data_IF_362605540216
#
_entry.id   IF_362605540216
#
_cell.length_a   1.000
_cell.length_b   1.000
_cell.length_c   1.000
_cell.angle_alpha   90.00
_cell.angle_beta   90.00
_cell.angle_gamma   90.00
#
_symmetry.space_group_name_H-M   'P 1'
#
loop_
_entity.id
_entity.type
_entity.pdbx_description
1 polymer ?
#
# COMPACT_ATOMS: atom_id res chain seq x y z
N UNK A 1 32.95 34.91 -28.34
CA UNK A 1 32.97 32.88 -28.47
C UNK A 1 33.46 33.05 -27.41
N UNK A 2 34.11 32.97 -26.45
CA UNK A 2 34.63 32.90 -25.35
C UNK A 2 33.79 32.44 -24.36
N UNK A 3 33.08 33.23 -24.15
CA UNK A 3 31.60 33.21 -22.86
C UNK A 3 30.83 32.33 -23.36
N UNK A 4 30.41 31.92 -24.69
CA UNK A 4 29.38 30.84 -24.74
C UNK A 4 30.25 29.34 -24.47
N UNK A 5 31.36 29.29 -25.03
CA UNK A 5 32.55 28.22 -24.08
C UNK A 5 32.70 28.08 -23.32
N UNK A 6 32.64 29.06 -22.20
CA UNK A 6 32.64 29.09 -20.23
C UNK A 6 31.01 28.64 -20.01
N UNK A 7 29.81 28.56 -20.58
CA UNK A 7 28.35 28.55 -20.31
C UNK A 7 28.39 27.43 -20.49
N UNK A 8 29.10 26.71 -21.66
CA UNK A 8 28.51 25.37 -22.35
C UNK A 8 29.37 24.45 -21.12
N UNK A 9 30.64 24.95 -21.04
CA UNK A 9 31.62 23.72 -19.81
C UNK A 9 30.79 24.14 -18.61
N UNK A 10 29.98 25.20 -18.10
CA UNK A 10 29.57 24.72 -16.57
C UNK A 10 28.26 24.10 -16.81
N UNK A 11 27.60 24.30 -17.89
CA UNK A 11 26.72 23.17 -18.37
C UNK A 11 26.79 22.37 -18.06
N UNK A 12 27.74 21.42 -18.49
CA UNK A 12 28.18 20.02 -18.88
C UNK A 12 28.98 20.05 -17.75
N UNK A 13 29.29 20.67 -16.61
CA UNK A 13 29.73 20.34 -15.18
C UNK A 13 28.47 20.01 -14.13
N UNK A 14 27.42 20.82 -14.49
CA UNK A 14 26.62 21.17 -13.77
C UNK A 14 25.41 19.76 -13.84
N UNK A 15 25.16 19.17 -15.32
CA UNK A 15 24.60 18.24 -15.79
C UNK A 15 25.42 16.12 -15.33
N UNK A 16 27.02 16.58 -15.61
CA UNK A 16 27.37 15.66 -14.92
C UNK A 16 27.69 15.38 -13.51
N UNK A 17 28.00 16.19 -12.66
CA UNK A 17 27.31 16.66 -11.01
C UNK A 17 26.06 15.94 -10.75
N UNK A 18 24.62 16.33 -11.82
CA UNK A 18 23.34 16.17 -11.35
C UNK A 18 23.20 14.58 -11.55
N UNK A 19 24.13 14.33 -12.60
CA UNK A 19 23.93 12.46 -13.49
C UNK A 19 24.53 11.93 -12.25
N UNK A 20 25.52 11.90 -11.89
CA UNK A 20 26.46 11.59 -10.74
C UNK A 20 25.23 11.70 -9.28
N UNK A 21 24.84 12.48 -8.85
CA UNK A 21 24.15 12.44 -8.22
C UNK A 21 23.20 11.56 -8.22
N UNK A 22 22.20 11.75 -9.16
CA UNK A 22 21.12 10.56 -9.45
C UNK A 22 21.45 8.94 -9.40
N UNK A 23 22.80 8.68 -9.99
CA UNK A 23 22.86 7.37 -10.13
C UNK A 23 23.08 7.12 -8.78
N UNK A 24 24.14 7.66 -8.01
CA UNK A 24 24.21 7.39 -6.36
C UNK A 24 23.16 7.34 -5.33
N UNK A 25 22.06 7.80 -4.99
CA UNK A 25 20.76 8.09 -4.44
C UNK A 25 19.68 7.22 -5.42
N UNK A 26 19.49 7.34 -6.43
CA UNK A 26 18.07 6.59 -6.73
C UNK A 26 18.69 4.94 -6.76
N UNK A 27 17.47 4.18 -6.36
CA UNK A 27 17.64 2.65 -6.32
C UNK A 27 16.98 2.14 -7.60
N UNK A 28 17.07 1.18 -7.66
CA UNK A 28 16.32 0.53 -8.79
C UNK A 28 14.63 0.72 -9.06
N UNK A 29 14.20 0.71 -7.51
CA UNK A 29 12.73 0.77 -7.58
C UNK A 29 12.32 2.73 -7.96
N UNK A 30 13.22 3.06 -7.59
CA UNK A 30 13.24 4.52 -8.23
C UNK A 30 13.07 5.14 -9.34
N UNK A 31 14.22 4.28 -10.07
CA UNK A 31 13.83 4.21 -11.93
C UNK A 31 13.36 3.40 -12.51
N UNK A 32 12.77 2.77 -11.73
CA UNK A 32 11.65 1.71 -12.50
C UNK A 32 10.18 2.54 -12.23
N UNK A 33 10.02 2.70 -11.39
CA UNK A 33 8.40 3.62 -10.62
C UNK A 33 8.43 5.26 -11.10
N UNK A 34 9.83 5.99 -10.91
CA UNK A 34 9.53 7.25 -10.69
C UNK A 34 10.38 8.01 -12.12
N UNK A 35 10.73 7.12 -13.17
CA UNK A 35 11.25 7.22 -14.75
C UNK A 35 11.03 8.85 -14.89
N UNK A 36 10.08 9.04 -15.06
CA UNK A 36 9.74 10.11 -15.61
C UNK A 36 9.90 11.29 -14.62
N UNK A 37 9.46 11.41 -13.91
CA UNK A 37 9.86 12.28 -12.72
C UNK A 37 11.01 12.71 -12.34
N UNK A 38 11.85 11.64 -12.37
CA UNK A 38 13.53 11.53 -12.52
C UNK A 38 14.08 12.29 -13.43
N UNK A 39 13.68 12.25 -14.43
CA UNK A 39 14.10 12.66 -16.00
C UNK A 39 13.52 14.01 -15.96
N UNK A 40 12.14 14.59 -15.28
CA UNK A 40 12.25 15.80 -15.37
C UNK A 40 12.52 16.85 -14.70
N UNK A 41 12.47 16.62 -13.50
CA UNK A 41 13.28 16.94 -12.07
C UNK A 41 14.97 17.35 -13.00
N UNK A 42 15.87 16.45 -13.73
CA UNK A 42 16.76 16.58 -14.12
C UNK A 42 16.93 17.40 -15.56
N UNK A 43 15.69 17.55 -16.27
CA UNK A 43 15.81 18.27 -17.38
C UNK A 43 15.75 20.08 -16.54
N UNK A 44 14.85 19.72 -15.84
CA UNK A 44 14.55 21.44 -15.31
C UNK A 44 15.67 21.94 -14.48
N UNK A 45 16.12 20.95 -13.73
CA UNK A 45 17.61 21.31 -13.12
C UNK A 45 18.68 21.90 -14.10
N UNK A 46 18.88 20.88 -15.00
CA UNK A 46 19.70 21.81 -16.33
C UNK A 46 19.04 22.93 -16.91
N UNK A 47 17.87 23.01 -17.17
CA UNK A 47 17.04 24.31 -17.72
C UNK A 47 17.45 25.84 -16.48
N UNK A 48 17.37 25.15 -15.42
CA UNK A 48 17.09 26.39 -14.07
C UNK A 48 18.35 26.78 -13.32
N UNK A 49 19.14 25.56 -13.62
CA UNK A 49 20.26 25.96 -13.12
C UNK A 49 21.25 27.39 -12.28
N UNK A 50 21.27 27.98 -13.35
CA UNK A 50 21.77 29.80 -12.98
C UNK A 50 20.84 30.45 -11.86
N UNK A 51 19.42 30.39 -12.28
CA UNK A 51 18.52 30.26 -11.23
C UNK A 51 18.93 29.88 -10.13
N UNK A 52 18.45 28.78 -9.97
CA UNK A 52 18.94 27.80 -8.48
C UNK A 52 20.34 28.27 -7.96
N UNK A 53 21.08 28.45 -8.84
CA UNK A 53 22.36 28.36 -8.28
C UNK A 53 22.27 30.03 -7.12
N UNK A 54 21.12 30.97 -7.81
CA UNK A 54 21.44 32.08 -7.07
C UNK A 54 20.69 32.13 -5.97
N UNK A 55 19.06 31.27 -5.85
CA UNK A 55 18.01 31.50 -5.39
C UNK A 55 18.23 30.27 -4.19
N UNK A 56 18.81 29.34 -4.03
CA UNK A 56 18.65 28.19 -3.46
C UNK A 56 19.98 27.55 -3.88
N UNK A 57 21.54 27.68 -3.88
CA UNK A 57 22.38 26.58 -4.31
C UNK A 57 22.93 25.42 -3.58
N UNK A 58 21.94 25.41 -2.32
CA UNK A 58 22.00 23.84 -1.83
C UNK A 58 21.00 22.78 -2.30
N UNK A 59 19.90 23.40 -3.49
CA UNK A 59 19.51 22.52 -4.59
C UNK A 59 20.07 21.88 -5.46
N UNK A 60 21.62 22.30 -6.11
CA UNK A 60 22.08 22.00 -6.82
C UNK A 60 23.06 20.75 -6.08
N UNK A 61 23.45 21.51 -4.85
CA UNK A 61 25.13 21.02 -4.58
C UNK A 61 24.68 19.98 -3.45
N UNK A 62 23.16 19.31 -3.44
CA UNK A 62 23.01 18.28 -2.53
C UNK A 62 22.15 17.51 -3.31
N UNK A 63 21.91 17.96 -4.73
CA UNK A 63 20.68 17.56 -5.55
C UNK A 63 19.49 17.29 -4.99
N UNK A 64 19.06 17.86 -4.49
CA UNK A 64 17.85 18.53 -3.80
C UNK A 64 16.90 18.27 -4.70
N UNK A 65 16.68 19.30 -6.10
CA UNK A 65 16.43 19.01 -6.98
C UNK A 65 15.50 18.19 -7.61
N UNK A 66 16.05 17.19 -7.18
CA UNK A 66 15.70 16.29 -7.97
C UNK A 66 14.81 15.04 -7.15
N UNK A 67 15.07 15.13 -5.81
CA UNK A 67 14.45 14.58 -4.67
C UNK A 67 13.19 15.33 -4.25
N UNK A 68 12.18 15.44 -4.23
CA UNK A 68 10.88 16.19 -3.39
C UNK A 68 10.97 14.79 -2.15
N UNK A 69 11.64 15.45 -1.55
CA UNK A 69 11.52 14.56 0.00
C UNK A 69 10.34 15.20 0.84
N UNK A 70 9.63 15.69 0.63
CA UNK A 70 8.53 16.13 1.28
C UNK A 70 7.42 15.22 0.45
N UNK A 71 6.55 14.27 1.09
CA UNK A 71 5.81 13.42 0.43
C UNK A 71 4.52 14.48 0.82
N UNK A 72 4.35 14.96 -0.77
CA UNK A 72 2.91 16.00 -0.91
C UNK A 72 2.56 14.47 -0.90
N UNK A 73 0.66 15.04 -0.18
CA UNK A 73 -0.17 14.00 0.05
C UNK A 73 -0.41 13.45 -1.77
N UNK A 74 -0.06 14.12 -2.91
CA UNK A 74 -0.27 14.26 -4.34
C UNK A 74 0.74 13.48 -5.48
N UNK A 75 1.43 12.78 -4.60
CA UNK A 75 3.06 12.29 -5.24
C UNK A 75 2.34 10.40 -5.13
N UNK A 76 1.47 9.84 -6.07
CA UNK A 76 1.21 9.15 -6.04
C UNK A 76 2.54 7.77 -6.45
N UNK A 77 3.77 8.43 -6.88
CA UNK A 77 4.39 7.27 -7.72
C UNK A 77 5.47 7.45 -6.79
N UNK A 78 5.92 8.44 -5.42
CA UNK A 78 6.72 8.17 -4.69
C UNK A 78 6.34 7.14 -3.35
N UNK A 79 5.27 7.22 -3.23
CA UNK A 79 4.08 6.78 -2.32
C UNK A 79 4.38 5.21 -2.89
N UNK A 80 3.84 4.56 -4.09
CA UNK A 80 4.52 3.63 -5.00
C UNK A 80 5.68 2.69 -4.54
N UNK A 81 6.73 3.77 -4.75
CA UNK A 81 8.14 2.90 -4.90
C UNK A 81 8.32 2.69 -3.63
N UNK A 82 7.94 3.44 -2.42
CA UNK A 82 8.33 3.27 -1.63
C UNK A 82 7.63 2.36 -0.64
N UNK A 83 6.34 1.98 -1.06
CA UNK A 83 5.58 0.60 -0.67
C UNK A 83 5.93 -0.42 -1.73
N UNK A 84 6.59 -0.26 -2.93
CA UNK A 84 7.48 -1.47 -3.35
C UNK A 84 8.49 -2.16 -2.95
N UNK A 85 9.24 -0.54 -2.13
CA UNK A 85 10.52 -1.40 -1.47
C UNK A 85 10.06 -2.20 -0.10
N UNK A 86 9.21 -1.37 0.68
CA UNK A 86 9.00 -2.51 1.89
C UNK A 86 8.46 -3.78 1.88
N UNK A 87 7.36 -4.08 0.52
CA UNK A 87 7.32 -5.26 -0.11
C UNK A 87 8.26 -6.43 0.11
N UNK A 88 9.19 -5.49 -0.94
CA UNK A 88 10.66 -6.45 -1.07
C UNK A 88 11.58 -6.88 -0.37
N UNK A 89 11.64 -5.83 0.88
CA UNK A 89 11.95 -6.08 1.88
C UNK A 89 11.64 -7.68 2.83
N UNK A 90 10.25 -7.51 2.60
CA UNK A 90 9.00 -8.36 2.71
C UNK A 90 9.68 -9.71 2.52
N UNK A 91 9.67 -10.06 1.00
CA UNK A 91 10.19 -11.25 0.54
C UNK A 91 11.42 -11.65 0.82
N UNK A 92 12.49 -11.04 0.96
CA UNK A 92 13.77 -11.28 1.28
C UNK A 92 13.95 -11.40 2.69
N UNK A 93 13.52 -10.82 3.82
CA UNK A 93 13.83 -11.09 5.19
C UNK A 93 12.13 -10.76 5.69
N UNK A 94 11.31 -11.91 5.79
CA UNK A 94 9.85 -11.82 6.11
C UNK A 94 9.98 -11.70 7.99
N UNK A 95 9.25 -11.01 8.34
CA UNK A 95 9.24 -11.48 9.63
C UNK A 95 8.80 -12.48 10.44
N UNK A 96 8.98 -12.82 11.83
CA UNK A 96 8.36 -14.21 12.11
C UNK A 96 6.47 -14.39 12.13
N UNK A 97 6.07 -15.07 11.82
CA UNK A 97 4.71 -15.55 11.35
C UNK A 97 4.62 -16.37 12.54
N UNK A 98 3.43 -15.84 13.87
CA UNK A 98 3.25 -17.23 14.78
C UNK A 98 2.02 -17.77 14.34
N UNK A 99 1.55 -18.80 15.31
CA UNK A 99 0.51 -19.65 14.68
C UNK A 99 -1.24 -19.26 14.73
N UNK A 100 -0.98 -17.99 14.94
CA UNK A 100 -2.53 -16.83 14.58
C UNK A 100 -1.38 -15.74 13.80
N UNK A 101 -2.46 -15.34 12.72
CA UNK A 101 -1.95 -14.16 12.23
C UNK A 101 -2.99 -12.86 13.02
N UNK A 102 -3.06 -11.53 13.23
CA UNK A 102 -4.12 -10.59 13.26
C UNK A 102 -4.15 -9.43 12.57
N UNK A 103 -5.13 -9.12 12.23
CA UNK A 103 -5.07 -7.88 10.86
C UNK A 103 -6.19 -6.99 12.16
N UNK A 104 -6.11 -5.66 11.82
CA UNK A 104 -6.64 -4.48 12.52
C UNK A 104 -7.13 -3.92 10.76
N UNK A 105 -8.76 -3.89 10.66
CA UNK A 105 -9.51 -3.85 9.74
C UNK A 105 -9.89 -2.34 9.57
N UNK A 106 -9.36 -1.33 9.13
CA UNK A 106 -9.22 0.02 8.91
C UNK A 106 -10.42 0.40 8.92
N UNK A 107 -11.86 -0.13 8.07
CA UNK A 107 -12.96 0.45 7.78
C UNK A 107 -13.99 -0.05 8.61
N UNK A 108 -14.63 0.44 9.48
CA UNK A 108 -16.04 -0.05 10.47
C UNK A 108 -16.55 1.47 10.39
N UNK A 109 -17.87 1.29 9.42
CA UNK A 109 -18.81 2.28 9.01
C UNK A 109 -19.10 3.55 10.23
N UNK A 110 -19.09 2.92 11.54
CA UNK A 110 -19.83 3.29 12.82
C UNK A 110 -18.55 3.75 14.11
N UNK A 111 -17.86 2.86 13.77
CA UNK A 111 -16.10 3.29 14.80
C UNK A 111 -15.26 3.79 14.10
N UNK A 112 -14.61 4.64 14.65
CA UNK A 112 -12.98 5.07 14.97
C UNK A 112 -12.26 4.13 15.23
N UNK A 113 -12.47 3.53 15.48
CA UNK A 113 -11.55 2.02 16.26
C UNK A 113 -11.26 0.81 15.41
N UNK A 114 -10.11 0.68 15.05
CA UNK A 114 -9.77 -0.86 13.82
C UNK A 114 -10.90 -1.99 14.38
N UNK A 115 -11.41 -2.96 13.46
CA UNK A 115 -12.20 -3.91 13.91
C UNK A 115 -10.72 -5.18 13.92
N UNK A 116 -10.44 -5.40 15.00
CA UNK A 116 -9.31 -6.98 15.28
C UNK A 116 -9.84 -8.15 14.59
N UNK A 117 -9.09 -8.65 13.76
CA UNK A 117 -9.39 -10.10 13.22
C UNK A 117 -8.29 -11.28 13.32
N UNK A 118 -8.49 -12.16 13.58
CA UNK A 118 -7.69 -13.11 14.11
C UNK A 118 -7.88 -14.43 12.96
N UNK A 119 -7.19 -14.76 12.42
CA UNK A 119 -6.63 -15.82 11.61
C UNK A 119 -5.70 -16.97 12.15
N UNK A 120 -6.07 -18.44 12.04
CA UNK A 120 -4.92 -19.64 12.25
C UNK A 120 -4.13 -19.45 10.85
N UNK A 121 -3.03 -19.15 11.00
CA UNK A 121 -1.69 -19.25 9.76
C UNK A 121 -2.28 -20.52 8.81
N UNK A 122 -2.11 -21.59 9.92
CA UNK A 122 -2.47 -23.24 9.10
C UNK A 122 -4.10 -23.27 8.20
N UNK A 123 -4.84 -22.41 8.91
CA UNK A 123 -6.15 -22.33 7.55
C UNK A 123 -6.21 -22.06 6.63
N UNK A 124 -4.83 -20.33 7.01
CA UNK A 124 -4.95 -19.60 5.33
C UNK A 124 -4.01 -19.83 4.96
N UNK A 125 -3.57 -20.25 5.02
CA UNK A 125 -2.44 -21.22 4.11
C UNK A 125 -2.98 -22.79 3.20
N UNK A 126 -4.09 -23.50 4.27
CA UNK A 126 -4.72 -24.18 3.33
C UNK A 126 -5.79 -24.17 2.44
N UNK A 127 -6.31 -22.45 2.79
CA UNK A 127 -7.58 -22.19 2.09
C UNK A 127 -6.76 -21.17 0.60
N UNK A 128 -5.63 -21.23 0.51
CA UNK A 128 -5.40 -20.80 -0.48
C UNK A 128 -4.20 -21.71 -1.07
N UNK A 129 -4.71 -22.60 -0.86
CA UNK A 129 -3.30 -23.79 -1.51
C UNK A 129 -3.92 -24.27 -2.87
N UNK A 130 -2.84 -23.69 -3.68
CA UNK A 130 -3.11 -23.85 -5.26
C UNK A 130 -3.71 -22.77 -6.20
N UNK A 131 -4.77 -22.05 -5.51
CA UNK A 131 -5.20 -20.99 -5.87
C UNK A 131 -4.18 -19.80 -6.03
N UNK A 132 -4.69 -18.36 -6.90
CA UNK A 132 -4.75 -17.16 -7.07
C UNK A 132 -4.97 -16.71 -5.72
N UNK A 133 -4.35 -15.72 -5.26
CA UNK A 133 -4.64 -14.81 -3.70
C UNK A 133 -5.13 -13.77 -4.64
N UNK A 134 -6.20 -13.16 -3.51
CA UNK A 134 -7.04 -12.28 -4.13
C UNK A 134 -6.28 -10.61 -3.89
N UNK A 135 -5.16 -10.57 -4.48
CA UNK A 135 -4.38 -9.59 -4.63
C UNK A 135 -3.94 -9.15 -5.86
N UNK A 136 -3.83 -7.68 -6.23
CA UNK A 136 -3.57 -7.11 -7.48
C UNK A 136 -1.97 -7.32 -8.32
N UNK A 137 -1.08 -7.67 -6.94
CA UNK A 137 0.64 -7.30 -7.50
C UNK A 137 0.71 -9.00 -6.25
N UNK A 138 1.56 -9.24 -7.87
CA UNK A 138 2.43 -10.40 -7.84
C UNK A 138 3.51 -10.97 -6.63
N UNK A 139 4.38 -9.45 -6.10
CA UNK A 139 4.93 -9.10 -5.16
C UNK A 139 4.05 -9.34 -3.29
N UNK A 140 3.20 -9.23 -3.45
CA UNK A 140 2.32 -8.72 -2.15
C UNK A 140 2.14 -10.48 -2.35
N UNK A 141 1.63 -11.15 -3.30
CA UNK A 141 1.08 -12.40 -3.14
C UNK A 141 2.38 -13.60 -2.79
N UNK A 142 3.59 -13.17 -3.06
CA UNK A 142 5.10 -13.42 -2.61
C UNK A 142 5.49 -13.36 -1.31
N UNK A 143 5.21 -12.11 -0.43
CA UNK A 143 5.34 -11.18 0.23
C UNK A 143 5.02 -12.37 1.69
N UNK A 144 3.03 -12.55 0.88
CA UNK A 144 2.24 -12.82 2.00
C UNK A 144 2.31 -14.42 2.34
N UNK A 145 2.76 -15.05 1.29
CA UNK A 145 3.51 -16.88 0.80
C UNK A 145 4.48 -16.67 2.07
N UNK A 146 5.49 -16.03 1.29
CA UNK A 146 6.44 -16.05 2.84
C UNK A 146 6.05 -16.16 3.97
N UNK A 147 5.65 -15.28 4.22
CA UNK A 147 4.91 -14.40 5.61
C UNK A 147 4.31 -16.12 6.27
N UNK A 148 3.25 -15.92 5.76
CA UNK A 148 2.71 -17.37 6.22
C UNK A 148 3.06 -19.07 6.26
N UNK A 149 4.17 -18.81 5.75
CA UNK A 149 4.99 -20.34 5.35
C UNK A 149 6.26 -20.37 5.88
N UNK A 150 6.68 -19.18 6.36
CA UNK A 150 7.39 -18.85 7.62
C UNK A 150 7.12 -19.11 9.08
N UNK A 151 5.66 -19.95 9.32
CA UNK A 151 5.33 -20.05 10.32
C UNK A 151 5.92 -20.37 11.64
N UNK A 152 6.02 -19.93 12.62
CA UNK A 152 7.00 -20.45 13.79
C UNK A 152 5.75 -21.52 15.14
N UNK A 153 5.59 -22.05 15.25
CA UNK A 153 4.64 -22.83 16.06
C UNK A 153 4.84 -22.16 17.83
N UNK A 154 6.67 -22.44 18.12
CA UNK A 154 7.11 -21.87 18.84
C UNK A 154 6.45 -20.11 19.50
N UNK A 155 6.06 -19.44 19.01
CA UNK A 155 5.74 -18.11 18.92
C UNK A 155 4.37 -17.93 19.58
N UNK A 156 3.97 -18.02 20.85
CA UNK A 156 2.76 -17.56 21.41
C UNK A 156 2.10 -16.33 21.04
N UNK A 157 0.94 -16.92 20.61
CA UNK A 157 -0.24 -15.80 20.56
C UNK A 157 -0.40 -15.34 18.92
N UNK A 158 -1.68 -14.09 18.87
CA UNK A 158 -1.83 -13.65 17.43
C UNK A 158 0.03 -12.55 17.10
N UNK A 159 -0.11 -12.55 15.85
CA UNK A 159 1.25 -11.86 15.24
C UNK A 159 0.49 -10.67 14.52
N UNK A 160 1.07 -9.40 14.10
CA UNK A 160 0.14 -9.20 13.29
C UNK A 160 0.73 -8.94 11.99
N UNK A 161 -0.14 -8.88 11.02
CA UNK A 161 0.09 -9.02 9.63
C UNK A 161 1.19 -7.68 9.10
N UNK A 162 2.12 -7.66 8.31
CA UNK A 162 2.83 -6.55 8.08
C UNK A 162 1.88 -5.49 7.49
N UNK A 163 2.23 -3.80 7.78
CA UNK A 163 1.87 -3.01 6.94
C UNK A 163 1.73 -2.69 5.94
N UNK A 164 2.87 -3.30 4.91
CA UNK A 164 3.26 -3.10 3.91
C UNK A 164 2.36 -4.11 2.71
N UNK A 165 1.83 -5.44 3.62
CA UNK A 165 0.84 -5.66 3.08
C UNK A 165 -0.69 -5.71 3.20
N UNK A 166 -1.10 -5.47 1.55
CA UNK A 166 -2.66 -5.19 1.85
C UNK A 166 -3.15 -5.91 2.11
N UNK A 167 -3.78 -6.82 3.18
CA UNK A 167 -4.16 -8.22 3.56
C UNK A 167 -6.13 -7.70 3.59
N UNK A 168 -6.61 -6.05 3.32
CA UNK A 168 -8.32 -6.16 3.81
C UNK A 168 -9.41 -7.34 2.79
N UNK A 169 -8.54 -7.76 1.46
CA UNK A 169 -9.17 -8.46 0.09
C UNK A 169 -9.26 -9.84 1.21
N UNK A 170 -8.23 -10.53 1.47
CA UNK A 170 -7.82 -11.25 1.59
C UNK A 170 -8.62 -11.97 2.94
N UNK A 171 -8.38 -11.12 4.10
CA UNK A 171 -9.41 -11.25 4.85
C UNK A 171 -10.44 -11.21 5.16
N UNK A 172 -11.14 -10.57 4.39
CA UNK A 172 -12.63 -10.56 4.00
C UNK A 172 -12.89 -11.97 3.54
N UNK A 173 -12.26 -12.61 2.54
CA UNK A 173 -12.36 -13.89 1.50
C UNK A 173 -12.23 -14.91 2.76
N UNK A 174 -11.45 -14.90 3.70
CA UNK A 174 -11.52 -15.32 4.73
C UNK A 174 -12.68 -15.59 5.55
N UNK A 175 -13.29 -14.35 5.96
CA UNK A 175 -14.37 -14.05 6.53
C UNK A 175 -15.59 -14.90 5.87
N UNK A 176 -15.71 -14.59 4.35
CA UNK A 176 -16.76 -15.11 3.60
C UNK A 176 -16.93 -16.75 3.44
N UNK A 177 -15.42 -17.50 3.88
CA UNK A 177 -15.40 -18.71 4.03
C UNK A 177 -15.47 -19.20 5.79
N UNK A 178 -15.95 -18.69 6.32
CA UNK A 178 -16.04 -19.22 7.92
C UNK A 178 -14.75 -19.32 8.55
N UNK A 179 -14.06 -18.73 7.47
CA UNK A 179 -12.10 -18.90 8.29
C UNK A 179 -11.98 -17.68 9.63
N UNK A 180 -11.81 -17.86 10.34
CA UNK A 180 -10.78 -16.64 11.36
C UNK A 180 -12.22 -16.34 12.47
N UNK A 181 -11.54 -15.26 13.48
CA UNK A 181 -12.48 -14.59 14.51
C UNK A 181 -12.66 -13.26 14.01
N UNK A 182 -13.37 -12.37 14.25
CA UNK A 182 -13.65 -10.79 14.76
C UNK A 182 -13.95 -10.62 15.65
N UNK A 183 -13.65 -9.38 16.32
CA UNK A 183 -13.86 -8.85 17.44
C UNK A 183 -14.67 -7.81 17.44
N UNK A 184 -16.10 -8.04 18.07
CA UNK A 184 -17.06 -6.87 17.91
C UNK A 184 -17.02 -5.95 19.19
N UNK A 185 -16.33 -4.62 18.85
CA UNK A 185 -15.93 -3.75 19.36
C UNK A 185 -17.38 -3.49 21.02
N UNK A 186 -18.85 -3.57 20.18
CA UNK A 186 -19.98 -3.14 21.24
C UNK A 186 -19.86 -4.11 22.17
N UNK A 187 -19.91 -6.01 21.71
CA UNK A 187 -20.06 -7.10 22.99
C UNK A 187 -18.58 -7.14 23.63
N UNK A 188 -17.50 -6.73 23.11
CA UNK A 188 -16.33 -6.76 23.08
C UNK A 188 -15.58 -8.17 23.18
N UNK A 189 -16.23 -9.01 22.73
CA UNK A 189 -16.16 -10.92 22.53
C UNK A 189 -15.33 -10.96 20.68
N UNK A 190 -14.78 -11.84 21.01
CA UNK A 190 -14.55 -12.22 19.52
C UNK A 190 -15.50 -13.43 18.92
N UNK A 191 -16.21 -13.24 17.76
CA UNK A 191 -17.21 -14.03 17.25
C UNK A 191 -16.50 -15.01 15.94
N UNK A 192 -16.77 -16.55 15.76
CA UNK A 192 -16.10 -16.94 14.66
C UNK A 192 -16.90 -16.19 12.98
N UNK A 193 -16.06 -16.35 12.52
CA UNK A 193 -16.61 -16.41 11.17
C UNK A 193 -17.64 -16.65 10.13
N UNK A 194 -18.14 -18.08 10.77
CA UNK A 194 -19.23 -18.61 10.66
C UNK A 194 -20.87 -18.28 11.55
N UNK A 195 -20.16 -17.16 12.18
CA UNK A 195 -21.21 -17.24 13.37
C UNK A 195 -22.16 -15.93 13.09
N UNK A 196 -21.69 -14.98 12.08
CA UNK A 196 -21.48 -13.89 11.42
C UNK A 196 -22.39 -13.30 10.43
N UNK A 197 -23.49 -12.40 11.01
CA UNK A 197 -24.90 -12.89 9.34
C UNK A 197 -23.99 -11.31 8.20
N UNK A 198 -24.20 -12.04 6.84
CA UNK A 198 -24.04 -11.07 6.00
C UNK A 198 -25.40 -10.72 5.73
N UNK A 199 -25.17 -9.46 5.92
CA UNK A 199 -26.08 -8.38 5.13
C UNK A 199 -26.02 -7.84 3.83
N UNK A 200 -26.90 -7.84 2.79
CA UNK A 200 -26.55 -7.15 1.32
C UNK A 200 -28.07 -6.30 1.44
N UNK A 201 -27.95 -4.99 1.25
CA UNK A 201 -29.02 -4.10 1.36
C UNK A 201 -29.19 -3.87 -0.07
N UNK A 202 -30.45 -3.22 -0.26
CA UNK A 202 -31.22 -2.92 -1.83
C UNK A 202 -30.25 -2.21 -2.43
N UNK A 203 -29.80 -2.51 -3.99
CA UNK A 203 -29.12 -1.84 -4.57
C UNK A 203 -29.70 -0.68 -4.73
N UNK A 204 -28.95 0.44 -4.45
CA UNK A 204 -29.13 1.93 -4.94
C UNK A 204 -27.88 2.33 -5.53
N UNK A 205 -28.25 3.49 -6.55
CA UNK A 205 -27.21 4.37 -7.12
C UNK A 205 -26.31 4.93 -6.64
N UNK A 206 -24.76 4.74 -6.92
CA UNK A 206 -24.04 4.85 -6.30
C UNK A 206 -22.85 3.50 -5.51
N UNK A 207 -22.38 3.56 -4.23
CA UNK A 207 -21.32 2.71 -4.18
C UNK A 207 -22.27 1.64 -2.92
N UNK A 208 -22.11 0.85 -3.38
CA UNK A 208 -23.54 -0.56 -1.95
C UNK A 208 -22.08 -1.22 -1.38
N UNK A 209 -22.65 -1.42 -0.12
CA UNK A 209 -21.78 -1.95 0.70
C UNK A 209 -22.40 -3.14 1.47
N UNK A 210 -21.76 -4.26 1.81
CA UNK A 210 -22.27 -5.43 2.58
C UNK A 210 -21.66 -5.23 3.90
N UNK A 211 -22.72 -5.86 4.75
CA UNK A 211 -22.43 -5.45 5.81
C UNK A 211 -22.03 -6.28 7.12
N UNK A 212 -21.73 -6.95 7.82
CA UNK A 212 -21.92 -8.48 8.68
C UNK A 212 -21.73 -7.95 9.88
N UNK A 213 -22.84 -8.54 10.49
CA UNK A 213 -22.98 -8.08 12.29
C UNK A 213 -23.02 -9.53 12.80
N UNK A 214 -22.67 -9.31 14.17
CA UNK A 214 -22.12 -10.49 15.69
C UNK A 214 -23.75 -11.01 15.36
N UNK A 215 -24.05 -12.30 15.92
CA UNK A 215 -25.09 -12.53 16.61
C UNK A 215 -26.11 -11.54 17.62
N UNK A 216 -25.61 -10.44 18.07
CA UNK A 216 -26.43 -9.80 18.51
C UNK A 216 -27.18 -8.48 17.57
N UNK A 217 -26.45 -8.31 16.61
CA UNK A 217 -26.73 -7.73 15.60
C UNK A 217 -26.40 -6.25 15.70
N UNK A 218 -24.85 -5.76 15.98
CA UNK A 218 -24.13 -4.89 16.03
C UNK A 218 -23.37 -4.89 14.59
N UNK A 219 -22.77 -4.50 14.25
CA UNK A 219 -22.32 -3.53 12.26
C UNK A 219 -21.08 -4.31 13.45
N UNK A 220 -20.19 -5.20 12.75
CA UNK A 220 -18.45 -5.20 12.60
C UNK A 220 -18.08 -4.42 11.10
N UNK A 221 -18.22 -4.81 10.40
CA UNK A 221 -17.24 -4.67 9.25
C UNK A 221 -18.31 -3.94 8.00
N UNK A 222 -18.15 -3.41 7.08
CA UNK A 222 -18.58 -2.67 5.99
C UNK A 222 -17.92 -2.66 4.80
N UNK A 223 -18.15 -3.69 3.85
CA UNK A 223 -17.28 -4.08 2.44
C UNK A 223 -18.11 -3.57 1.26
N UNK A 224 -17.57 -2.68 0.42
CA UNK A 224 -17.58 -1.82 -0.78
C UNK A 224 -17.65 -3.74 -1.58
N UNK A 225 -18.87 -3.45 -2.06
CA UNK A 225 -19.54 -4.43 -2.67
C UNK A 225 -20.01 -4.39 -4.13
N UNK A 226 -20.74 -3.42 -4.25
CA UNK A 226 -20.83 -3.05 -5.77
C UNK A 226 -20.96 -1.20 -6.00
N UNK A 227 -20.55 -1.37 -7.33
CA UNK A 227 -21.34 0.50 -7.32
C UNK A 227 -22.25 0.43 -8.94
N UNK A 228 -23.08 0.74 -8.24
CA UNK A 228 -24.29 0.99 -9.58
C UNK A 228 -24.05 2.29 -10.09
N UNK A 229 -23.92 2.61 -11.47
CA UNK A 229 -23.89 3.93 -12.24
C UNK A 229 -25.58 3.35 -13.16
N UNK A 230 -26.33 4.21 -12.78
CA UNK A 230 -27.31 4.65 -13.25
C UNK A 230 -27.15 5.69 -14.32
N UNK A 231 -27.77 5.36 -15.61
CA UNK A 231 -28.06 6.82 -16.55
C UNK A 231 -28.94 7.38 -16.37
N UNK A 232 -28.60 8.97 -16.38
CA UNK A 232 -29.69 10.23 -16.20
C UNK A 232 -30.63 9.67 -17.05
N UNK A 233 -32.04 9.65 -16.72
CA UNK A 233 -32.81 9.64 -17.42
C UNK A 233 -32.60 10.79 -18.32
N UNK A 234 -32.60 10.60 -20.02
CA UNK A 234 -32.80 12.44 -20.83
C UNK A 234 -33.69 13.02 -20.43
N UNK A 235 -34.28 14.10 -19.69
CA UNK A 235 -35.34 14.22 -19.89
C UNK A 235 -35.39 15.12 -21.16
N UNK A 236 -37.07 14.37 -21.90
CA UNK A 236 -37.72 14.87 -22.48
C UNK A 236 -38.63 16.13 -22.87
#
# INVERSE_FOLDING_TARGET
MTALWIYLSLTLLVAAWLGLAMWRRLDQFDWHYRRGDIWIGFCMGMLLWPVLLILKPSLILRGGAIRNDQPQALDFASTNAAQRRRVHQLIENPPPCGVQVSYDFPNSKDSTQPVAMIFNAADVQNHFKGDSLPMFWEDEQMAIVKYITGRDDTLPGPTPVPDAIDFEKMATQLIDAGIGSVRCLACKVFYNAGELSLSTPELHPGWNFAEYSCPAGHSLLSRRHIHVYTRRPSAH
#
